data_IF_489224744259
#
_entry.id   IF_489224744259
#
_cell.length_a   1.000
_cell.length_b   1.000
_cell.length_c   1.000
_cell.angle_alpha   90.00
_cell.angle_beta   90.00
_cell.angle_gamma   90.00
#
_symmetry.space_group_name_H-M   'P 1'
#
loop_
_entity.id
_entity.type
_entity.pdbx_description
1 polymer ?
#
# COMPACT_ATOMS: atom_id res chain seq x y z
N UNK A 1 -28.29 15.36 28.75
CA UNK A 1 -28.16 14.34 27.34
C UNK A 1 -27.25 14.82 26.93
N UNK A 2 -27.45 15.83 25.67
CA UNK A 2 -26.85 16.65 24.70
C UNK A 2 -25.27 17.01 25.44
N UNK A 3 -25.06 17.88 26.47
CA UNK A 3 -23.80 17.56 26.95
C UNK A 3 -23.14 16.77 27.10
N UNK A 4 -23.60 15.97 27.87
CA UNK A 4 -22.83 14.73 28.11
C UNK A 4 -22.27 13.67 26.57
N UNK A 5 -22.86 13.26 25.73
CA UNK A 5 -22.86 13.17 24.45
C UNK A 5 -22.00 13.96 23.31
N UNK A 6 -21.95 15.08 23.97
CA UNK A 6 -20.49 16.39 23.25
C UNK A 6 -19.38 15.86 23.61
N UNK A 7 -19.34 15.56 25.35
CA UNK A 7 -17.82 15.02 26.17
C UNK A 7 -17.90 13.85 25.74
N UNK A 8 -18.85 12.91 25.88
CA UNK A 8 -18.00 11.69 24.94
C UNK A 8 -17.39 11.76 24.07
N UNK A 9 -18.34 12.16 22.86
CA UNK A 9 -17.55 12.38 21.47
C UNK A 9 -16.19 13.47 21.77
N UNK A 10 -15.94 14.14 22.30
CA UNK A 10 -14.77 15.05 22.53
C UNK A 10 -13.42 13.93 23.00
N UNK A 11 -13.93 12.98 24.20
CA UNK A 11 -12.90 11.98 24.60
C UNK A 11 -12.82 11.34 23.45
N UNK A 12 -13.44 10.70 22.45
CA UNK A 12 -13.53 9.25 21.65
C UNK A 12 -12.26 9.37 20.68
N UNK A 13 -12.73 11.64 20.18
CA UNK A 13 -12.01 12.19 19.30
C UNK A 13 -10.67 12.21 20.09
N UNK A 14 -10.16 12.69 20.73
CA UNK A 14 -9.12 12.60 21.75
C UNK A 14 -8.52 11.47 21.78
N UNK A 15 -8.86 10.33 21.99
CA UNK A 15 -8.52 9.19 22.40
C UNK A 15 -8.15 9.11 20.79
N UNK A 16 -8.89 8.69 19.81
CA UNK A 16 -8.42 8.69 18.12
C UNK A 16 -7.12 9.45 17.89
N UNK A 17 -6.92 10.87 18.32
CA UNK A 17 -5.62 11.42 17.85
C UNK A 17 -4.90 11.25 18.81
N UNK A 18 -4.41 10.32 19.68
CA UNK A 18 -3.47 10.30 20.82
C UNK A 18 -2.91 8.67 20.38
N UNK A 19 -4.12 7.81 19.84
CA UNK A 19 -3.70 6.76 19.55
C UNK A 19 -2.73 6.80 17.93
N UNK A 20 -3.15 7.86 17.11
CA UNK A 20 -2.69 8.16 15.89
C UNK A 20 -1.34 8.71 16.28
N UNK A 21 -0.94 9.46 16.99
CA UNK A 21 0.41 10.28 17.57
C UNK A 21 1.33 8.81 18.49
N UNK A 22 0.78 8.19 19.20
CA UNK A 22 1.55 6.82 19.32
C UNK A 22 2.08 6.65 18.35
N UNK A 23 1.22 5.37 17.53
CA UNK A 23 1.66 4.35 16.35
C UNK A 23 2.47 5.44 14.90
N UNK A 24 2.40 6.82 15.38
CA UNK A 24 3.13 7.90 14.59
C UNK A 24 4.64 8.04 15.06
N UNK A 25 4.88 7.68 16.52
CA UNK A 25 6.39 7.98 17.14
C UNK A 25 6.60 6.70 17.12
N UNK A 26 5.65 5.75 17.32
CA UNK A 26 6.74 4.00 16.90
C UNK A 26 6.99 3.96 15.66
N UNK A 27 6.30 4.43 14.51
CA UNK A 27 6.96 4.25 13.18
C UNK A 27 8.03 5.00 12.79
N UNK A 28 7.70 6.14 13.65
CA UNK A 28 9.58 7.30 13.98
C UNK A 28 10.62 6.14 14.19
N UNK A 29 10.28 5.86 15.22
CA UNK A 29 11.43 5.43 16.16
C UNK A 29 11.62 4.08 15.07
N UNK A 30 10.93 3.09 14.54
CA UNK A 30 11.33 1.70 13.91
C UNK A 30 11.66 2.43 12.38
N UNK A 31 11.12 3.75 11.89
CA UNK A 31 11.88 4.37 10.61
C UNK A 31 13.00 4.58 10.62
N UNK A 32 13.67 5.56 12.26
CA UNK A 32 15.28 5.79 12.61
C UNK A 32 16.27 4.52 12.34
N UNK A 33 15.80 3.50 12.93
CA UNK A 33 16.59 1.91 12.75
C UNK A 33 16.59 1.39 11.30
N UNK A 34 15.53 1.50 10.29
CA UNK A 34 15.36 1.42 9.06
C UNK A 34 16.23 1.79 8.37
N UNK A 35 16.04 3.64 8.41
CA UNK A 35 16.66 4.65 7.42
C UNK A 35 18.29 4.08 7.95
N UNK A 36 18.68 4.22 9.46
CA UNK A 36 19.84 4.01 9.92
C UNK A 36 20.74 2.59 9.29
N UNK A 37 20.30 1.74 9.38
CA UNK A 37 20.70 0.36 8.65
C UNK A 37 20.67 0.28 6.96
N UNK A 38 19.75 0.77 6.41
CA UNK A 38 20.11 1.02 5.07
C UNK A 38 21.45 2.17 4.67
N UNK A 39 21.50 2.98 5.31
CA UNK A 39 22.09 3.96 4.98
C UNK A 39 23.52 4.07 5.89
N UNK A 40 23.77 3.66 5.90
CA UNK A 40 24.95 3.48 7.35
C UNK A 40 25.47 4.50 8.19
N UNK A 41 24.12 4.76 8.88
CA UNK A 41 24.05 5.98 9.99
C UNK A 41 23.70 5.33 11.29
N UNK A 42 25.13 5.24 12.32
CA UNK A 42 25.06 4.73 13.73
C UNK A 42 24.33 5.37 14.21
N UNK A 43 24.15 7.24 14.69
CA UNK A 43 23.76 7.66 15.24
C UNK A 43 22.51 7.51 14.63
N UNK A 44 21.72 7.47 13.96
CA UNK A 44 20.17 7.28 13.14
C UNK A 44 19.39 6.10 14.13
N UNK A 45 20.83 5.17 14.13
CA UNK A 45 20.07 3.43 14.77
C UNK A 45 20.04 3.71 15.97
N UNK A 46 21.13 4.64 16.65
CA UNK A 46 20.96 4.83 18.40
C UNK A 46 20.18 5.75 18.50
N UNK A 47 19.38 6.19 17.69
CA UNK A 47 17.97 7.44 18.31
C UNK A 47 16.95 6.45 18.58
N UNK A 48 17.00 5.30 17.58
CA UNK A 48 15.73 3.99 17.53
C UNK A 48 15.91 3.54 19.02
N UNK A 49 16.93 2.78 19.32
CA UNK A 49 17.14 1.98 20.96
C UNK A 49 17.46 2.95 21.93
N UNK A 50 17.42 1.62 22.92
CA UNK A 50 17.25 2.20 24.70
C UNK A 50 19.02 1.69 24.82
N UNK A 51 19.94 2.30 25.16
CA UNK A 51 21.55 2.12 25.18
C UNK A 51 21.84 0.93 25.26
N UNK A 52 21.04 -0.07 26.45
CA UNK A 52 21.11 -1.60 26.87
C UNK A 52 20.52 -2.28 26.04
N UNK A 53 20.11 -2.14 25.24
CA UNK A 53 18.92 -3.03 24.26
C UNK A 53 20.31 -4.12 23.92
N UNK A 54 19.58 -5.11 23.34
CA UNK A 54 20.22 -6.75 22.80
C UNK A 54 19.69 -6.76 21.79
N UNK A 55 20.37 -7.58 20.88
CA UNK A 55 19.81 -8.24 19.65
C UNK A 55 19.67 -9.94 19.73
N UNK A 56 18.66 -10.41 19.41
CA UNK A 56 18.82 -12.08 19.82
C UNK A 56 18.77 -12.86 18.31
N UNK A 57 20.12 -12.60 17.89
CA UNK A 57 20.39 -13.20 16.13
C UNK A 57 20.26 -14.58 16.17
N UNK A 58 20.69 -15.09 14.88
CA UNK A 58 21.29 -16.11 14.75
C UNK A 58 22.44 -16.43 14.17
N UNK A 59 22.96 -17.70 14.80
CA UNK A 59 24.69 -17.95 14.53
C UNK A 59 25.10 -18.86 14.63
N UNK A 60 25.68 -19.53 13.48
CA UNK A 60 26.03 -21.09 13.23
C UNK A 60 26.47 -21.97 14.44
N UNK A 61 27.17 -21.37 15.15
CA UNK A 61 28.17 -22.11 16.24
C UNK A 61 27.22 -21.76 17.77
N UNK A 62 26.83 -20.50 17.86
CA UNK A 62 26.19 -20.36 18.78
C UNK A 62 24.55 -20.50 18.82
N UNK A 63 23.82 -21.33 20.22
CA UNK A 63 22.59 -21.72 20.24
C UNK A 63 21.72 -20.20 20.60
N UNK A 64 22.30 -19.40 21.38
CA UNK A 64 21.91 -17.77 21.59
C UNK A 64 22.93 -16.63 21.12
N UNK A 65 22.52 -16.04 20.26
CA UNK A 65 23.99 -15.14 20.15
C UNK A 65 23.48 -13.77 19.88
N UNK A 66 23.54 -13.33 21.64
CA UNK A 66 23.44 -11.85 21.95
C UNK A 66 24.36 -10.71 21.40
N UNK A 67 24.04 -9.60 21.24
CA UNK A 67 24.60 -8.58 20.52
C UNK A 67 24.13 -7.29 21.22
N UNK A 68 25.01 -6.82 21.93
CA UNK A 68 24.35 -5.42 22.76
C UNK A 68 24.40 -4.64 21.28
N UNK A 69 22.93 -3.40 21.61
CA UNK A 69 23.10 -2.38 20.54
C UNK A 69 24.34 -1.77 20.07
N UNK A 70 25.48 -1.21 21.10
CA UNK A 70 26.08 -0.55 21.20
C UNK A 70 27.29 -1.83 19.99
N UNK A 71 27.84 -2.83 19.95
CA UNK A 71 28.38 -3.56 18.90
C UNK A 71 27.74 -3.48 17.53
N UNK A 72 26.32 -4.02 17.49
CA UNK A 72 25.99 -3.76 16.06
C UNK A 72 25.49 -2.14 15.86
N UNK A 73 25.67 -1.22 16.31
CA UNK A 73 25.96 -0.05 15.60
C UNK A 73 27.42 0.03 14.94
N UNK A 74 28.70 -0.96 15.62
CA UNK A 74 29.75 -0.81 14.95
C UNK A 74 29.73 -1.22 13.30
N UNK A 75 28.85 -2.33 13.09
CA UNK A 75 28.46 -2.65 11.54
C UNK A 75 28.44 -2.03 10.49
N UNK A 76 27.86 -0.86 11.08
CA UNK A 76 27.45 0.42 9.92
C UNK A 76 28.22 1.05 9.71
N UNK A 77 29.28 1.32 11.00
CA UNK A 77 30.62 2.45 10.58
C UNK A 77 32.13 2.24 9.16
N UNK A 78 31.44 0.78 8.36
CA UNK A 78 32.52 1.09 7.83
C UNK A 78 32.05 1.32 6.20
N UNK A 79 30.55 1.11 6.11
CA UNK A 79 29.85 1.63 5.16
C UNK A 79 30.08 3.03 4.95
N UNK A 80 30.07 3.60 3.50
CA UNK A 80 29.74 5.03 3.35
C UNK A 80 28.70 5.43 3.52
N UNK A 81 28.71 6.46 4.69
CA UNK A 81 27.84 7.15 5.50
C UNK A 81 27.25 8.35 4.04
N UNK A 82 25.68 7.23 4.71
CA UNK A 82 24.37 8.43 3.83
C UNK A 82 24.42 7.49 2.52
N UNK A 83 25.47 6.32 1.83
CA UNK A 83 25.04 5.57 1.02
C UNK A 83 24.08 4.70 1.42
N UNK A 84 23.34 4.48 0.03
CA UNK A 84 22.24 3.11 0.41
C UNK A 84 22.72 1.80 -0.05
N UNK A 85 22.98 0.84 1.03
CA UNK A 85 23.58 -0.05 1.35
C UNK A 85 23.02 -1.48 0.37
N UNK A 86 21.79 -1.51 0.02
CA UNK A 86 20.89 -2.58 -0.47
C UNK A 86 19.94 -2.96 0.64
N UNK A 87 19.76 -2.46 1.60
CA UNK A 87 18.88 -2.96 2.54
C UNK A 87 17.63 -2.26 2.15
N UNK A 88 16.62 -2.83 2.08
CA UNK A 88 15.02 -2.53 1.93
C UNK A 88 14.55 -2.86 2.94
N UNK A 89 14.03 -1.46 3.89
CA UNK A 89 13.28 -2.00 4.83
C UNK A 89 11.59 -0.87 4.85
N UNK A 90 10.87 -2.07 5.72
CA UNK A 90 9.59 -2.01 5.45
C UNK A 90 8.54 -2.50 7.09
N UNK A 91 7.40 -1.58 7.29
CA UNK A 91 7.00 -1.86 8.73
C UNK A 91 6.04 -2.70 8.15
N UNK A 92 5.78 -4.27 8.98
CA UNK A 92 4.60 -5.29 8.73
C UNK A 92 3.69 -5.11 9.61
N UNK A 93 3.80 -4.71 10.88
CA UNK A 93 3.05 -4.45 11.83
C UNK A 93 3.49 -3.91 13.12
N UNK A 94 2.59 -2.79 13.66
CA UNK A 94 2.79 -1.93 14.87
C UNK A 94 1.88 -2.59 15.82
N UNK A 95 1.88 -2.75 17.25
CA UNK A 95 0.96 -2.94 18.38
C UNK A 95 1.06 -2.40 19.45
N UNK A 96 0.49 -1.76 19.95
CA UNK A 96 0.91 -0.50 21.20
C UNK A 96 -0.14 -1.45 22.38
N UNK A 97 0.53 -1.12 23.61
CA UNK A 97 -0.66 -1.24 24.98
C UNK A 97 0.55 -0.44 25.72
N UNK A 98 -0.21 0.80 26.05
CA UNK A 98 -0.39 1.88 26.85
C UNK A 98 1.41 2.67 26.71
N UNK A 99 2.87 1.80 27.57
CA UNK A 99 3.82 2.51 26.79
C UNK A 99 4.66 1.13 26.95
N UNK A 100 4.20 0.29 26.38
CA UNK A 100 5.12 -0.68 25.65
C UNK A 100 4.21 -1.08 24.31
N UNK A 101 5.39 -1.38 23.12
CA UNK A 101 4.54 -2.14 21.85
C UNK A 101 5.37 -2.98 21.25
N UNK A 102 4.93 -4.06 20.59
CA UNK A 102 5.69 -4.92 19.21
C UNK A 102 5.71 -4.51 18.39
N UNK A 103 6.44 -4.50 17.61
CA UNK A 103 6.26 -4.35 15.77
C UNK A 103 7.45 -4.99 15.11
N UNK A 104 7.05 -5.49 13.90
CA UNK A 104 7.60 -6.26 12.56
C UNK A 104 8.24 -5.76 11.57
N UNK A 105 9.11 -5.57 11.19
CA UNK A 105 9.84 -5.14 9.85
C UNK A 105 10.55 -6.34 9.27
N UNK A 106 10.22 -5.53 7.59
CA UNK A 106 10.63 -7.22 6.77
C UNK A 106 12.36 -5.74 6.39
N UNK A 107 13.14 -6.83 6.43
CA UNK A 107 14.57 -6.27 5.89
C UNK A 107 15.10 -7.05 4.07
N UNK A 108 14.65 -6.54 3.02
CA UNK A 108 14.92 -7.22 1.72
C UNK A 108 16.44 -6.82 1.40
N UNK A 109 17.23 -7.45 1.04
CA UNK A 109 18.36 -7.61 0.33
C UNK A 109 18.40 -8.16 -1.00
N UNK A 110 18.17 -7.80 -2.15
CA UNK A 110 17.77 -8.68 -3.31
C UNK A 110 19.01 -8.79 -3.71
N UNK A 111 20.32 -8.11 -3.61
CA UNK A 111 21.48 -9.00 -4.31
C UNK A 111 21.98 -9.95 -3.79
N UNK A 112 21.36 -10.38 -2.33
CA UNK A 112 21.45 -11.62 -1.80
C UNK A 112 20.39 -12.38 -1.95
N UNK A 113 19.71 -12.13 -2.40
CA UNK A 113 18.32 -12.94 -2.76
C UNK A 113 18.10 -13.89 -1.17
N UNK A 114 17.63 -12.66 -0.07
CA UNK A 114 17.33 -12.85 1.61
C UNK A 114 16.24 -11.86 1.84
N UNK A 115 15.52 -12.35 2.60
CA UNK A 115 15.10 -11.54 3.43
C UNK A 115 15.02 -12.13 4.87
N UNK A 116 14.78 -10.73 5.51
CA UNK A 116 15.09 -10.61 6.98
C UNK A 116 13.98 -10.17 7.84
N UNK A 117 12.94 -11.50 8.49
CA UNK A 117 11.81 -10.79 9.76
C UNK A 117 12.41 -10.20 11.06
N UNK A 118 12.85 -8.65 11.23
CA UNK A 118 12.83 -7.94 12.70
C UNK A 118 11.70 -7.96 13.55
N UNK A 119 12.14 -8.65 14.59
CA UNK A 119 10.92 -8.63 15.59
C UNK A 119 11.23 -7.27 16.81
N UNK A 120 10.31 -6.69 17.42
CA UNK A 120 10.92 -5.61 18.45
C UNK A 120 9.71 -5.60 19.50
N UNK A 121 10.65 -5.31 20.52
CA UNK A 121 9.63 -5.18 21.95
C UNK A 121 10.02 -3.62 21.78
N UNK A 122 9.46 -2.67 21.97
CA UNK A 122 9.52 -1.27 22.48
C UNK A 122 9.22 -1.12 23.69
N UNK A 123 9.48 0.37 24.39
CA UNK A 123 8.89 0.86 25.67
C UNK A 123 8.71 2.41 25.41
N UNK A 124 7.85 3.15 25.93
CA UNK A 124 7.66 4.40 25.83
C UNK A 124 9.16 5.22 27.30
N UNK A 125 9.99 5.66 27.39
CA UNK A 125 10.72 6.13 27.93
C UNK A 125 11.09 7.75 27.95
N UNK A 126 10.86 8.50 29.05
CA UNK A 126 10.47 9.67 28.91
C UNK A 126 9.72 10.76 27.71
N UNK A 127 8.96 9.37 27.55
CA UNK A 127 8.11 10.36 26.15
C UNK A 127 8.58 9.73 24.85
N UNK A 128 9.33 9.20 24.70
CA UNK A 128 10.17 8.97 23.47
C UNK A 128 10.08 7.20 23.42
N UNK A 129 9.32 6.37 22.17
CA UNK A 129 9.80 5.29 22.48
C UNK A 129 11.17 4.83 21.38
N UNK A 130 11.61 3.77 22.19
CA UNK A 130 13.04 3.37 22.14
C UNK A 130 12.64 1.78 21.81
N UNK A 131 13.33 1.42 21.04
CA UNK A 131 13.73 -0.11 20.93
C UNK A 131 14.31 -1.17 22.09
N UNK A 132 13.93 -1.50 22.96
CA UNK A 132 14.34 -1.75 24.26
C UNK A 132 14.79 -3.77 23.91
N UNK A 133 14.29 -4.48 22.87
CA UNK A 133 14.92 -5.43 22.39
C UNK A 133 14.34 -6.03 21.20
N UNK A 134 15.07 -7.09 20.46
CA UNK A 134 15.33 -7.27 19.03
C UNK A 134 15.59 -8.94 18.68
N UNK A 135 14.66 -9.08 18.09
CA UNK A 135 15.08 -10.33 17.31
C UNK A 135 14.88 -10.21 15.89
N UNK A 136 15.70 -11.34 15.05
CA UNK A 136 15.70 -11.23 14.02
C UNK A 136 15.81 -12.85 13.14
N UNK A 137 15.53 -13.36 11.99
CA UNK A 137 15.63 -14.38 10.88
C UNK A 137 15.92 -13.97 9.66
N UNK A 138 16.24 -14.77 8.97
CA UNK A 138 16.36 -14.90 7.64
C UNK A 138 15.98 -15.89 6.79
N UNK A 139 15.29 -15.73 5.53
CA UNK A 139 15.18 -17.00 4.96
C UNK A 139 15.57 -16.25 3.25
N UNK A 140 15.49 -17.25 2.37
CA UNK A 140 15.79 -17.02 0.64
C UNK A 140 14.90 -16.22 0.65
N UNK A 141 14.61 -15.43 0.05
CA UNK A 141 13.46 -14.81 -0.90
C UNK A 141 13.91 -14.62 -2.64
N UNK A 142 12.27 -14.64 -3.59
CA UNK A 142 12.39 -14.06 -4.90
C UNK A 142 12.29 -12.73 -4.80
N UNK A 143 11.99 -11.73 -3.69
CA UNK A 143 11.55 -10.39 -3.61
C UNK A 143 12.54 -9.64 -4.39
N UNK A 144 12.32 -8.90 -5.71
CA UNK A 144 12.93 -8.04 -5.84
C UNK A 144 13.27 -6.74 -5.33
N UNK A 145 12.59 -6.87 -4.90
CA UNK A 145 12.81 -5.13 -4.57
C UNK A 145 11.69 -3.95 -5.48
N UNK A 146 11.51 -4.01 -6.35
CA UNK A 146 10.37 -3.39 -7.46
C UNK A 146 9.23 -3.54 -6.98
N UNK A 147 8.41 -2.14 -6.87
CA UNK A 147 7.17 -1.96 -5.80
C UNK A 147 6.48 -1.44 -6.95
N UNK A 148 4.59 -2.14 -6.28
CA UNK A 148 3.70 -1.62 -6.93
C UNK A 148 2.83 -0.78 -6.10
N UNK A 149 2.24 0.26 -6.03
CA UNK A 149 1.13 1.17 -5.47
C UNK A 149 0.08 0.68 -5.77
N UNK A 150 -0.58 -0.23 -5.07
CA UNK A 150 -1.96 0.36 -5.23
C UNK A 150 -3.12 1.27 -4.68
N UNK A 151 -3.57 1.58 -5.52
CA UNK A 151 -4.79 2.87 -5.29
C UNK A 151 -6.09 2.05 -4.96
N UNK A 152 -6.46 3.07 -3.60
CA UNK A 152 -7.79 2.33 -3.15
C UNK A 152 -8.33 4.07 -2.36
N UNK A 153 -9.48 3.52 -1.91
CA UNK A 153 -10.56 4.78 -1.29
C UNK A 153 -10.55 4.61 0.24
N UNK A 154 -10.71 5.60 0.92
CA UNK A 154 -11.64 5.38 2.34
C UNK A 154 -13.09 6.00 2.25
N UNK A 155 -13.80 5.52 1.07
CA UNK A 155 -15.10 6.14 1.06
C UNK A 155 -15.78 4.85 1.57
N UNK A 156 -16.78 4.83 2.74
CA UNK A 156 -17.64 3.96 3.63
C UNK A 156 -19.03 3.72 2.64
N UNK A 157 -19.70 4.52 1.98
CA UNK A 157 -21.03 4.71 1.44
C UNK A 157 -20.89 5.34 -0.16
N UNK A 158 -22.20 4.85 -0.51
CA UNK A 158 -22.10 5.65 -2.10
C UNK A 158 -22.53 7.49 -1.90
N UNK A 159 -21.48 7.98 -2.14
CA UNK A 159 -21.35 9.34 -1.92
C UNK A 159 -22.01 9.75 -0.66
N UNK A 160 -22.88 10.75 -0.48
CA UNK A 160 -23.84 11.04 1.14
C UNK A 160 -24.60 10.32 1.12
N UNK A 161 -25.21 9.31 0.85
CA UNK A 161 -25.69 8.00 1.21
C UNK A 161 -25.51 7.45 2.39
N UNK A 162 -26.24 6.18 3.14
CA UNK A 162 -25.92 5.40 3.99
C UNK A 162 -26.20 3.73 3.53
N UNK A 163 -25.70 3.52 1.81
CA UNK A 163 -25.90 2.77 1.57
C UNK A 163 -24.41 1.90 1.36
N UNK A 164 -23.81 0.62 2.22
CA UNK A 164 -21.96 0.68 2.53
C UNK A 164 -21.53 -0.02 1.13
N UNK A 165 -20.34 1.17 0.95
CA UNK A 165 -19.79 0.01 -0.15
C UNK A 165 -18.29 -0.19 0.49
N UNK A 166 -17.18 -0.49 -0.57
CA UNK A 166 -16.02 -0.67 -0.09
C UNK A 166 -14.95 -1.26 -1.60
N UNK A 167 -13.94 -1.12 -0.91
CA UNK A 167 -12.65 -1.73 -1.79
C UNK A 167 -13.11 -3.23 -2.36
N UNK A 168 -12.78 -3.39 -3.71
CA UNK A 168 -13.12 -5.02 -3.97
C UNK A 168 -12.24 -5.73 -3.32
N UNK A 169 -12.03 -6.41 -2.50
CA UNK A 169 -11.17 -7.64 -1.61
C UNK A 169 -10.81 -8.44 -2.48
N UNK A 170 -12.23 -9.16 -3.19
CA UNK A 170 -11.51 -10.52 -4.57
C UNK A 170 -10.25 -9.48 -5.51
N UNK A 171 -10.30 -8.31 -5.77
CA UNK A 171 -9.43 -7.39 -6.75
C UNK A 171 -8.36 -7.47 -6.38
N UNK A 172 -8.42 -6.75 -5.54
CA UNK A 172 -7.14 -6.57 -4.06
C UNK A 172 -6.57 -8.18 -4.04
N UNK A 173 -7.29 -8.96 -3.51
CA UNK A 173 -6.13 -10.22 -3.56
C UNK A 173 -5.64 -10.75 -4.51
N UNK A 174 -6.74 -11.06 -5.69
CA UNK A 174 -6.43 -11.19 -6.94
C UNK A 174 -4.52 -10.96 -7.39
N UNK A 175 -4.95 -9.30 -7.75
CA UNK A 175 -3.81 -8.37 -8.17
C UNK A 175 -2.55 -9.11 -7.35
N UNK A 176 -2.95 -8.47 -5.74
CA UNK A 176 -1.77 -8.99 -4.91
C UNK A 176 -0.79 -10.08 -4.63
N UNK A 177 -2.01 -11.17 -4.95
CA UNK A 177 -1.38 -12.41 -4.84
C UNK A 177 -0.16 -12.46 -6.71
N UNK A 178 -0.67 -12.60 -7.46
CA UNK A 178 0.02 -12.37 -8.68
C UNK A 178 1.39 -11.37 -8.41
N UNK A 179 1.30 -10.70 -8.10
CA UNK A 179 2.31 -9.44 -7.76
C UNK A 179 3.44 -10.06 -6.90
N UNK A 180 2.69 -10.91 -5.59
CA UNK A 180 3.37 -11.33 -4.89
C UNK A 180 4.60 -12.31 -4.93
N UNK A 181 3.85 -13.45 -5.60
CA UNK A 181 4.35 -14.72 -6.20
C UNK A 181 5.33 -14.39 -7.33
N UNK A 182 5.65 -13.44 -7.77
CA UNK A 182 6.94 -13.38 -8.72
C UNK A 182 7.69 -11.97 -8.28
N UNK A 183 7.58 -11.80 -6.86
CA UNK A 183 8.35 -11.39 -6.10
C UNK A 183 8.94 -9.45 -5.88
N UNK A 184 7.27 -9.28 -5.95
CA UNK A 184 6.99 -7.49 -6.51
C UNK A 184 6.34 -7.43 -4.84
N UNK A 185 6.63 -6.21 -4.37
CA UNK A 185 6.59 -5.79 -3.34
C UNK A 185 5.41 -4.88 -3.54
N UNK A 186 4.06 -4.96 -2.50
CA UNK A 186 3.07 -4.08 -3.26
C UNK A 186 2.47 -3.48 -1.89
N UNK A 187 2.79 -2.09 -1.97
CA UNK A 187 2.14 -1.03 -0.83
C UNK A 187 0.79 -0.43 -1.18
N UNK A 188 -0.28 0.06 -0.57
CA UNK A 188 -1.47 0.69 -0.41
C UNK A 188 -1.18 2.60 0.04
N UNK A 189 -1.86 3.25 -0.91
CA UNK A 189 -2.21 4.23 -0.42
C UNK A 189 -3.72 4.76 -0.77
N UNK A 190 -4.07 5.62 0.04
CA UNK A 190 -5.68 6.03 -0.11
C UNK A 190 -5.78 7.31 0.37
N UNK A 191 -6.57 8.36 -0.07
CA UNK A 191 -6.63 9.64 0.37
C UNK A 191 -6.18 10.04 1.65
N UNK A 192 -7.06 9.88 2.66
CA UNK A 192 -6.81 10.04 3.75
C UNK A 192 -5.58 9.02 4.69
N UNK A 193 -5.19 8.28 3.76
CA UNK A 193 -4.34 6.78 4.63
C UNK A 193 -5.54 6.20 5.70
N UNK A 194 -4.45 4.96 6.50
CA UNK A 194 -5.46 4.46 7.80
C UNK A 194 -6.23 3.31 6.90
N UNK A 195 -7.56 2.69 7.52
CA UNK A 195 -8.04 2.21 7.28
C UNK A 195 -8.94 1.70 6.03
N UNK A 196 -9.26 0.96 5.51
CA UNK A 196 -10.16 1.28 3.84
C UNK A 196 -11.35 0.17 4.16
N UNK A 197 -12.74 0.52 3.67
CA UNK A 197 -13.70 -0.13 3.53
C UNK A 197 -13.66 -1.35 2.57
N UNK A 198 -13.99 -2.60 2.70
CA UNK A 198 -13.79 -3.93 2.46
C UNK A 198 -15.00 -4.83 1.50
N UNK A 199 -15.09 -4.70 0.50
CA UNK A 199 -16.45 -5.43 -0.10
C UNK A 199 -15.72 -6.82 -0.93
N UNK A 200 -16.88 -7.56 -0.82
CA UNK A 200 -16.91 -8.46 -1.76
C UNK A 200 -15.91 -9.78 -1.08
N UNK A 201 -15.84 -9.80 0.47
CA UNK A 201 -15.36 -10.80 1.13
C UNK A 201 -16.04 -12.44 1.09
N UNK A 202 -15.26 -13.17 0.46
CA UNK A 202 -15.83 -14.90 0.39
C UNK A 202 -15.11 -15.73 0.97
N UNK A 203 -15.27 -16.32 2.04
CA UNK A 203 -14.28 -17.10 3.10
C UNK A 203 -14.55 -18.38 2.32
N UNK A 204 -15.11 -18.51 1.45
CA UNK A 204 -15.52 -19.88 1.06
C UNK A 204 -14.32 -19.88 -0.61
N UNK A 205 -13.65 -19.11 -0.84
CA UNK A 205 -13.20 -18.70 -2.15
C UNK A 205 -11.57 -19.19 -1.17
N UNK A 206 -10.86 -20.03 -1.36
CA UNK A 206 -9.22 -20.13 -0.72
C UNK A 206 -8.34 -19.10 -0.71
N UNK A 207 -8.02 -17.67 -1.74
CA UNK A 207 -7.08 -17.17 -1.51
C UNK A 207 -7.45 -16.18 -1.14
N UNK A 208 -9.17 -15.91 -1.08
CA UNK A 208 -9.61 -14.70 -0.56
C UNK A 208 -9.27 -15.16 1.42
N UNK A 209 -9.52 -16.43 1.88
CA UNK A 209 -9.35 -16.93 3.05
C UNK A 209 -8.02 -16.87 3.37
N UNK A 210 -7.35 -17.06 2.73
CA UNK A 210 -5.89 -17.22 2.94
C UNK A 210 -5.03 -15.68 3.26
N UNK A 211 -6.07 -14.71 2.57
CA UNK A 211 -5.06 -13.04 3.00
C UNK A 211 -6.40 -12.51 3.70
N UNK A 212 -7.23 -12.80 4.02
CA UNK A 212 -8.13 -12.42 5.27
C UNK A 212 -7.43 -12.75 6.43
N UNK A 213 -7.06 -14.02 6.70
CA UNK A 213 -6.37 -14.34 7.89
C UNK A 213 -5.08 -14.08 8.23
N UNK A 214 -4.25 -13.39 6.66
CA UNK A 214 -2.88 -12.80 6.85
C UNK A 214 -3.20 -11.51 7.75
N UNK A 215 -1.99 -11.27 8.85
CA UNK A 215 -2.38 -10.70 9.97
C UNK A 215 -1.26 -9.38 9.16
N UNK A 216 0.18 -9.67 8.31
CA UNK A 216 0.39 -8.45 7.73
C UNK A 216 -0.36 -7.95 6.56
N UNK A 217 -1.00 -8.68 5.83
CA UNK A 217 -2.00 -8.12 4.24
C UNK A 217 -2.80 -7.38 5.28
N UNK A 218 -3.70 -7.75 6.10
CA UNK A 218 -4.89 -7.12 6.97
C UNK A 218 -3.95 -5.84 7.44
N UNK A 219 -3.01 -6.14 8.14
CA UNK A 219 -2.29 -4.51 8.89
C UNK A 219 -2.47 -3.65 7.73
N UNK A 220 -1.89 -4.49 6.39
CA UNK A 220 -1.59 -3.10 5.21
C UNK A 220 -2.87 -2.28 4.84
N UNK A 221 -3.91 -3.00 4.90
CA UNK A 221 -5.62 -2.65 4.70
C UNK A 221 -5.95 -1.75 5.73
N UNK A 222 -5.66 -1.70 6.78
CA UNK A 222 -6.00 -0.82 7.72
C UNK A 222 -5.11 0.32 8.15
N UNK A 223 -3.78 0.43 7.53
CA UNK A 223 -2.92 1.27 7.67
C UNK A 223 -2.51 1.80 6.45
N UNK A 224 -3.21 2.00 5.50
CA UNK A 224 -2.66 2.65 3.78
C UNK A 224 -1.92 3.98 4.24
N UNK A 225 -0.53 4.05 3.65
CA UNK A 225 0.06 5.29 3.27
C UNK A 225 -0.93 6.43 2.78
N UNK A 226 -0.53 7.69 3.89
CA UNK A 226 -1.16 8.84 2.83
C UNK A 226 -0.44 8.99 1.82
N UNK A 227 -1.26 10.21 0.68
CA UNK A 227 -0.24 10.63 -0.55
C UNK A 227 0.85 11.14 -0.17
N UNK A 228 1.20 12.24 1.26
CA UNK A 228 2.62 12.78 0.81
C UNK A 228 3.52 11.91 1.79
N UNK A 229 3.07 10.46 1.88
CA UNK A 229 4.42 9.18 2.54
C UNK A 229 4.84 8.77 1.32
N UNK A 230 4.36 8.95 0.25
CA UNK A 230 4.76 8.12 -1.09
C UNK A 230 5.78 9.14 -1.45
N UNK A 231 6.97 7.73 -2.08
CA UNK A 231 8.08 8.66 -2.40
C UNK A 231 7.57 7.51 -4.03
N UNK A 232 6.98 8.53 -4.83
CA UNK A 232 7.04 8.01 -6.13
C UNK A 232 7.88 7.34 -6.82
N UNK A 233 9.18 7.55 -7.23
CA UNK A 233 10.29 7.04 -7.35
C UNK A 233 11.13 5.70 -6.88
N UNK A 234 9.92 5.15 -6.55
CA UNK A 234 10.09 4.04 -5.39
C UNK A 234 9.00 2.63 -6.34
N UNK A 235 8.21 3.29 -7.24
CA UNK A 235 6.82 2.34 -7.53
C UNK A 235 7.32 2.31 -9.67
N UNK A 236 7.43 1.12 -10.30
CA UNK A 236 7.14 0.90 -11.50
C UNK A 236 5.56 0.40 -12.08
N UNK A 237 4.83 0.69 -11.25
CA UNK A 237 3.48 1.04 -11.90
C UNK A 237 2.78 1.21 -10.07
N UNK A 238 1.46 2.20 -10.60
CA UNK A 238 0.05 2.73 -9.84
C UNK A 238 -0.65 1.80 -10.28
N UNK A 239 -1.72 1.13 -9.08
CA UNK A 239 -2.94 0.10 -9.88
C UNK A 239 -3.95 0.65 -8.97
N UNK A 240 -4.94 1.28 -10.17
CA UNK A 240 -6.28 1.51 -9.28
C UNK A 240 -7.62 0.75 -9.01
N UNK A 241 -7.50 -0.02 -7.63
CA UNK A 241 -8.61 -0.93 -7.50
C UNK A 241 -9.55 -0.58 -7.18
N UNK A 242 -10.84 -1.41 -7.89
CA UNK A 242 -12.32 -1.11 -8.30
C UNK A 242 -12.84 -1.54 -6.69
N UNK A 243 -13.96 -1.62 -7.01
CA UNK A 243 -15.92 -2.07 -5.90
C UNK A 243 -16.17 -0.37 -5.89
N UNK A 244 -17.19 -0.26 -5.42
CA UNK A 244 -17.77 0.90 -5.41
C UNK A 244 -17.52 2.31 -4.84
N UNK A 245 -16.33 2.30 -3.57
CA UNK A 245 -15.78 3.10 -3.11
C UNK A 245 -14.84 3.84 -4.06
N UNK A 246 -14.39 3.15 -5.15
CA UNK A 246 -13.31 4.13 -6.33
C UNK A 246 -13.61 4.85 -6.82
N UNK A 247 -14.93 5.09 -6.71
CA UNK A 247 -16.26 6.34 -7.99
C UNK A 247 -15.90 7.58 -6.91
N UNK A 248 -15.23 7.58 -5.98
CA UNK A 248 -15.16 8.47 -4.74
C UNK A 248 -13.52 8.77 -4.26
N UNK A 249 -13.54 10.11 -3.52
CA UNK A 249 -12.17 10.58 -2.99
C UNK A 249 -10.74 10.75 -4.40
N UNK A 250 -10.66 9.27 -4.13
CA UNK A 250 -9.69 8.89 -5.46
C UNK A 250 -9.24 9.56 -6.25
N UNK A 251 -10.56 9.99 -7.46
CA UNK A 251 -10.60 10.34 -8.54
C UNK A 251 -10.34 11.79 -8.36
N UNK A 252 -10.78 13.02 -7.68
CA UNK A 252 -10.63 14.04 -7.20
C UNK A 252 -9.03 14.30 -5.96
N UNK A 253 -8.25 13.30 -5.67
CA UNK A 253 -7.34 13.91 -4.56
C UNK A 253 -6.36 14.09 -5.55
N UNK A 254 -6.36 15.40 -5.49
CA UNK A 254 -4.65 15.85 -6.36
C UNK A 254 -3.43 15.34 -6.17
N UNK A 255 -3.16 14.54 -4.81
CA UNK A 255 -1.54 14.48 -4.35
C UNK A 255 -1.42 13.16 -5.04
N UNK A 256 -2.79 12.30 -5.14
CA UNK A 256 -3.03 10.82 -5.88
C UNK A 256 -2.39 10.78 -7.40
N UNK A 257 -3.58 12.13 -7.94
CA UNK A 257 -3.21 12.31 -9.72
C UNK A 257 -2.01 12.77 -9.53
N UNK A 258 -1.14 13.28 -8.96
CA UNK A 258 0.36 14.18 -9.09
C UNK A 258 1.39 12.75 -9.14
N UNK A 259 0.91 11.79 -7.87
CA UNK A 259 2.06 10.41 -7.92
C UNK A 259 1.60 9.52 -9.01
N UNK A 260 0.83 9.71 -9.69
CA UNK A 260 -0.30 8.61 -10.87
C UNK A 260 0.76 9.20 -11.90
N UNK A 261 0.72 10.76 -12.18
CA UNK A 261 1.28 11.21 -13.08
C UNK A 261 2.82 10.92 -12.74
N UNK A 262 3.47 11.05 -12.17
CA UNK A 262 4.95 11.51 -12.03
C UNK A 262 5.47 10.37 -11.76
N UNK A 263 4.73 9.06 -11.40
CA UNK A 263 5.18 7.15 -12.19
C UNK A 263 4.75 7.45 -13.22
N UNK A 264 4.17 7.64 -14.54
CA UNK A 264 3.54 7.63 -15.75
C UNK A 264 5.00 8.51 -15.89
N UNK A 265 4.73 9.77 -16.36
CA UNK A 265 6.08 10.80 -16.68
C UNK A 265 7.78 10.43 -16.69
N UNK A 266 7.70 10.49 -15.26
CA UNK A 266 9.27 10.46 -14.84
C UNK A 266 9.97 9.53 -14.73
N UNK A 267 8.89 8.24 -14.34
CA UNK A 267 9.68 6.81 -14.02
C UNK A 267 9.47 6.18 -14.93
N UNK A 268 8.97 6.24 -16.47
CA UNK A 268 8.00 5.77 -17.00
C UNK A 268 7.45 4.18 -17.01
N UNK A 269 7.23 4.76 -15.55
CA UNK A 269 6.05 3.46 -15.65
C UNK A 269 4.71 3.27 -15.95
N UNK A 270 3.79 2.38 -15.35
CA UNK A 270 2.65 2.12 -15.92
C UNK A 270 1.28 2.61 -15.03
N UNK A 271 0.45 2.89 -15.79
CA UNK A 271 -0.76 3.26 -15.05
C UNK A 271 -1.61 2.23 -15.07
N UNK A 272 -2.10 1.65 -14.55
CA UNK A 272 -3.36 0.24 -14.59
C UNK A 272 -4.90 1.27 -13.45
N UNK A 273 -5.53 -0.22 -14.14
CA UNK A 273 -7.29 0.02 -13.10
C UNK A 273 -7.60 -1.40 -13.27
N UNK A 274 -8.62 -1.28 -12.62
CA UNK A 274 -9.88 -2.41 -13.19
C UNK A 274 -10.88 -2.07 -12.65
N UNK A 275 -12.43 -2.55 -12.88
CA UNK A 275 -13.45 -2.46 -12.52
C UNK A 275 -13.61 -0.60 -12.51
N UNK A 276 -14.48 -0.52 -11.76
CA UNK A 276 -14.34 0.48 -10.45
C UNK A 276 -12.95 1.72 -10.81
N UNK A 277 -12.45 1.07 -10.67
CA UNK A 277 -10.93 1.49 -10.25
C UNK A 277 -10.31 2.63 -11.55
N UNK A 278 -11.09 2.39 -12.96
CA UNK A 278 -10.95 2.85 -14.03
C UNK A 278 -11.29 4.47 -13.53
N UNK A 279 -12.37 5.05 -12.56
CA UNK A 279 -12.76 5.80 -11.80
C UNK A 279 -11.64 6.88 -11.92
N UNK A 280 -10.53 6.14 -11.41
CA UNK A 280 -9.19 6.81 -10.78
C UNK A 280 -8.59 7.55 -11.92
N UNK A 281 -8.62 7.07 -12.95
CA UNK A 281 -7.31 7.38 -13.91
C UNK A 281 -8.54 8.41 -15.16
N UNK A 282 -9.60 8.20 -14.69
CA UNK A 282 -10.49 9.16 -15.95
C UNK A 282 -10.17 10.41 -15.77
N UNK A 283 -10.02 11.34 -14.68
CA UNK A 283 -9.26 12.52 -14.67
C UNK A 283 -8.06 13.13 -14.99
N UNK A 284 -7.22 11.72 -15.35
CA UNK A 284 -5.50 12.46 -15.43
C UNK A 284 -5.40 12.95 -16.48
N UNK A 285 -4.50 14.13 -16.29
CA UNK A 285 -4.30 15.05 -17.57
C UNK A 285 -2.27 15.36 -17.28
N UNK A 286 -2.05 14.79 -18.42
CA UNK A 286 -0.57 14.55 -19.14
C UNK A 286 0.01 16.24 -18.33
N UNK A 287 1.17 16.35 -18.48
CA UNK A 287 2.19 17.89 -18.52
C UNK A 287 1.76 18.71 -19.63
N UNK A 288 1.12 17.92 -20.66
CA UNK A 288 0.56 18.94 -21.86
C UNK A 288 -0.58 19.61 -21.89
N UNK A 289 -1.43 18.74 -20.36
CA UNK A 289 -2.60 19.63 -20.71
C UNK A 289 -3.55 18.48 -21.04
N UNK A 290 -3.35 17.68 -21.78
CA UNK A 290 -4.23 16.29 -22.76
C UNK A 290 -4.52 15.35 -21.57
N UNK A 291 -5.74 14.42 -21.67
CA UNK A 291 -6.22 13.33 -21.09
C UNK A 291 -5.39 12.31 -21.32
N UNK A 292 -4.77 11.65 -20.02
CA UNK A 292 -4.48 10.93 -20.31
C UNK A 292 -4.68 9.48 -20.97
N UNK A 293 -6.32 9.25 -21.04
CA UNK A 293 -7.02 8.62 -21.94
C UNK A 293 -7.08 8.73 -23.44
N UNK A 294 -6.96 10.15 -23.54
CA UNK A 294 -7.06 10.56 -25.02
C UNK A 294 -6.58 9.97 -26.46
N UNK A 295 -7.46 9.37 -27.22
CA UNK A 295 -6.96 8.21 -28.07
C UNK A 295 -6.11 6.89 -27.78
N UNK A 296 -6.83 6.66 -26.26
CA UNK A 296 -6.40 5.82 -25.69
C UNK A 296 -7.73 4.15 -25.57
N UNK A 297 -7.48 3.08 -25.99
CA UNK A 297 -8.11 2.43 -25.43
C UNK A 297 -7.99 2.09 -24.06
N UNK A 298 -9.27 1.47 -23.52
CA UNK A 298 -9.37 1.80 -22.16
C UNK A 298 -10.52 0.70 -21.90
N UNK A 299 -10.45 0.25 -20.98
CA UNK A 299 -11.44 -0.82 -20.14
C UNK A 299 -11.75 -0.56 -18.32
N UNK A 300 -12.96 -1.12 -18.04
CA UNK A 300 -13.65 -0.97 -16.82
C UNK A 300 -14.76 -1.35 -16.57
N UNK A 301 -15.64 -0.76 -15.68
CA UNK A 301 -16.98 -1.66 -15.47
C UNK A 301 -17.97 -0.84 -16.40
N UNK A 302 -18.29 -1.67 -17.36
CA UNK A 302 -19.43 -0.50 -18.39
C UNK A 302 -20.65 0.36 -17.98
N UNK A 303 -20.83 0.85 -18.02
CA UNK A 303 -21.90 2.02 -17.76
C UNK A 303 -23.45 0.97 -17.45
N UNK A 304 -23.53 0.09 -19.11
CA UNK A 304 -24.73 -0.75 -19.68
C UNK A 304 -24.91 -1.89 -18.41
N UNK A 305 -23.89 -2.14 -17.13
CA UNK A 305 -23.30 -3.26 -16.63
C UNK A 305 -24.18 -2.83 -15.25
N UNK A 306 -24.24 -1.41 -15.14
CA UNK A 306 -24.62 -1.05 -14.01
C UNK A 306 -25.89 -0.84 -13.44
N UNK A 307 -26.83 -1.49 -12.09
CA UNK A 307 -27.99 -1.73 -12.05
C UNK A 307 -28.67 -0.30 -11.85
N UNK A 308 -28.82 0.76 -13.32
CA UNK A 308 -29.45 1.81 -13.38
C UNK A 308 -30.37 2.41 -12.70
N UNK A 309 -30.93 1.54 -12.18
CA UNK A 309 -32.46 1.99 -11.59
C UNK A 309 -31.90 1.23 -9.85
N UNK A 310 -31.15 0.82 -9.55
CA UNK A 310 -30.70 0.83 -8.34
C UNK A 310 -30.22 2.34 -7.53
N UNK A 311 -30.51 2.30 -5.98
CA UNK A 311 -30.35 3.76 -5.26
C UNK A 311 -29.21 3.91 -5.18
N UNK A 312 -27.96 2.95 -5.27
CA UNK A 312 -26.47 3.27 -4.96
C UNK A 312 -26.02 4.33 -6.55
N UNK A 313 -26.81 4.33 -7.42
CA UNK A 313 -26.76 4.50 -8.71
C UNK A 313 -26.86 5.62 -8.91
N UNK A 314 -27.87 6.67 -8.34
CA UNK A 314 -28.24 7.86 -7.69
C UNK A 314 -27.00 8.95 -7.47
N UNK A 315 -25.99 7.89 -6.95
CA UNK A 315 -25.05 9.14 -5.75
C UNK A 315 -23.54 8.78 -6.75
N UNK A 316 -23.42 7.97 -7.95
CA UNK A 316 -22.69 8.07 -8.45
C UNK A 316 -22.27 9.56 -9.02
N UNK A 317 -20.81 9.91 -8.88
CA UNK A 317 -20.55 11.25 -9.35
C UNK A 317 -20.21 11.40 -10.64
N UNK A 318 -20.01 10.56 -11.28
CA UNK A 318 -19.90 10.47 -12.83
C UNK A 318 -19.68 8.90 -13.21
N UNK A 319 -20.73 8.90 -14.98
CA UNK A 319 -20.17 7.51 -15.46
C UNK A 319 -18.89 7.32 -16.39
N UNK A 320 -18.53 6.14 -15.64
CA UNK A 320 -16.94 5.85 -16.22
C UNK A 320 -16.68 5.61 -17.51
N UNK A 321 -17.48 5.23 -18.48
CA UNK A 321 -17.76 4.53 -19.83
C UNK A 321 -18.10 5.81 -20.52
N UNK A 322 -19.31 6.59 -20.10
CA UNK A 322 -19.32 8.16 -20.80
C UNK A 322 -17.84 9.12 -20.48
N UNK A 323 -17.49 9.08 -19.67
CA UNK A 323 -16.85 10.18 -19.10
C UNK A 323 -15.06 9.86 -19.96
N UNK A 324 -14.74 8.58 -20.49
CA UNK A 324 -13.37 8.10 -20.48
C UNK A 324 -14.18 8.47 -22.58
N UNK A 325 -14.91 8.10 -22.75
CA UNK A 325 -15.25 8.60 -24.25
C UNK A 325 -15.08 10.23 -24.46
N UNK A 326 -15.97 11.04 -23.75
CA UNK A 326 -15.91 12.32 -23.61
C UNK A 326 -14.51 12.82 -23.69
N UNK A 327 -13.62 12.33 -22.95
CA UNK A 327 -12.31 12.75 -23.09
C UNK A 327 -11.35 12.09 -24.32
N UNK A 328 -12.29 11.48 -25.18
CA UNK A 328 -11.60 11.01 -26.07
C UNK A 328 -10.66 9.66 -26.07
N UNK A 329 -11.31 9.04 -25.44
CA UNK A 329 -10.50 7.73 -25.01
C UNK A 329 -11.76 6.45 -25.90
N UNK A 330 -11.52 5.33 -26.32
CA UNK A 330 -12.30 4.43 -26.60
C UNK A 330 -12.41 2.88 -25.54
N UNK A 331 -13.68 3.40 -25.24
CA UNK A 331 -13.58 2.19 -23.97
C UNK A 331 -14.18 0.90 -24.76
N UNK A 332 -13.44 -0.22 -24.13
CA UNK A 332 -13.84 -1.61 -24.80
C UNK A 332 -13.84 -2.56 -23.35
N UNK A 333 -15.07 -3.54 -23.76
CA UNK A 333 -15.75 -4.23 -22.72
C UNK A 333 -15.95 -5.42 -23.27
N UNK A 334 -15.71 -6.97 -22.69
CA UNK A 334 -16.95 -8.18 -23.07
C UNK A 334 -18.16 -8.69 -22.28
N UNK A 335 -18.60 -9.61 -22.38
CA UNK A 335 -19.33 -10.23 -21.65
C UNK A 335 -19.22 -10.14 -20.33
N UNK A 336 -20.42 -9.77 -19.66
CA UNK A 336 -21.13 -9.55 -18.43
C UNK A 336 -19.89 -10.47 -17.87
N UNK A 337 -18.79 -10.64 -16.27
CA UNK A 337 -18.21 -11.87 -15.43
C UNK A 337 -17.63 -12.18 -16.65
N UNK A 338 -17.14 -11.81 -17.45
CA UNK A 338 -15.69 -12.30 -18.49
C UNK A 338 -14.47 -11.16 -18.32
N UNK A 339 -13.01 -12.28 -18.30
CA UNK A 339 -12.17 -11.71 -18.09
C UNK A 339 -11.70 -10.51 -19.22
N UNK A 340 -11.22 -9.30 -19.06
CA UNK A 340 -11.32 -8.64 -20.36
C UNK A 340 -10.31 -7.59 -19.84
N UNK A 341 -8.65 -7.42 -20.78
CA UNK A 341 -7.96 -6.56 -20.34
C UNK A 341 -7.26 -5.73 -21.57
N UNK A 342 -7.26 -4.43 -21.77
CA UNK A 342 -7.05 -3.70 -22.33
C UNK A 342 -5.19 -2.92 -22.28
N UNK A 343 -4.58 -3.25 -22.80
CA UNK A 343 -3.41 -2.38 -22.60
C UNK A 343 -2.88 -1.58 -24.41
N UNK A 344 -2.50 -0.85 -24.08
CA UNK A 344 -2.21 0.49 -24.52
C UNK A 344 -1.07 1.22 -24.51
N UNK A 345 -0.03 1.06 -24.96
CA UNK A 345 1.55 1.26 -24.17
C UNK A 345 1.69 1.10 -22.47
N UNK A 346 1.94 1.58 -21.78
CA UNK A 346 1.70 1.55 -20.31
C UNK A 346 0.78 2.06 -19.75
N UNK A 347 -0.53 1.94 -20.23
CA UNK A 347 -1.56 2.33 -19.62
C UNK A 347 -2.55 0.86 -19.95
N UNK A 348 -2.91 -0.31 -18.99
CA UNK A 348 -3.38 -1.21 -18.89
C UNK A 348 -4.45 -1.30 -18.11
N UNK A 349 -5.86 -1.73 -17.94
CA UNK A 349 -7.03 -1.65 -17.73
C UNK A 349 -7.76 -2.76 -17.94
N UNK A 350 -8.59 -3.47 -16.76
CA UNK A 350 -9.51 -4.35 -16.72
C UNK A 350 -10.93 -4.59 -16.33
N UNK A 351 -11.55 -4.75 -16.69
CA UNK A 351 -13.08 -4.97 -16.86
C UNK A 351 -13.83 -5.00 -15.07
N UNK A 352 -13.14 -6.33 -15.23
CA UNK A 352 -13.84 -6.76 -13.36
C UNK A 352 -12.83 -7.54 -13.10
N UNK A 353 -13.27 -8.08 -11.84
CA UNK A 353 -12.96 -8.83 -10.60
C UNK A 353 -12.18 -10.07 -10.82
N UNK A 354 -12.74 -10.69 -12.52
CA UNK A 354 -12.05 -11.60 -12.89
C UNK A 354 -10.38 -11.55 -13.83
N UNK A 355 -10.17 -9.79 -14.21
CA UNK A 355 -9.49 -9.32 -14.87
C UNK A 355 -8.42 -9.13 -14.24
N UNK A 356 -8.67 -9.12 -13.06
CA UNK A 356 -7.33 -8.45 -12.25
C UNK A 356 -6.24 -9.10 -12.40
N UNK A 357 -5.77 -10.40 -12.65
CA UNK A 357 -4.98 -11.25 -11.96
C UNK A 357 -3.88 -10.63 -13.48
N UNK A 358 -4.95 -10.98 -14.42
CA UNK A 358 -4.78 -10.75 -16.01
C UNK A 358 -3.90 -9.40 -16.36
N UNK A 359 -4.65 -8.07 -15.60
CA UNK A 359 -3.73 -7.10 -15.24
C UNK A 359 -2.44 -6.85 -14.88
N UNK A 360 -2.45 -7.33 -13.74
CA UNK A 360 -1.16 -7.54 -12.88
C UNK A 360 -0.10 -8.31 -13.81
N UNK A 361 -0.57 -9.92 -14.25
CA UNK A 361 0.32 -10.05 -15.58
C UNK A 361 0.85 -9.40 -16.66
N UNK A 362 0.38 -8.60 -17.25
CA UNK A 362 0.22 -7.91 -18.48
C UNK A 362 1.26 -6.90 -17.75
N UNK A 363 0.88 -5.88 -16.78
CA UNK A 363 2.15 -5.17 -15.59
C UNK A 363 3.07 -5.97 -15.36
N UNK A 364 3.29 -7.33 -14.99
CA UNK A 364 4.83 -7.89 -14.96
C UNK A 364 5.41 -8.01 -16.41
N UNK A 365 4.54 -8.53 -17.33
CA UNK A 365 5.08 -8.87 -18.52
C UNK A 365 6.07 -7.29 -18.97
N UNK A 366 5.58 -6.11 -19.13
CA UNK A 366 5.93 -5.24 -19.52
C UNK A 366 6.86 -4.63 -18.90
N UNK A 367 7.20 -4.68 -17.44
CA UNK A 367 8.24 -4.35 -16.77
C UNK A 367 9.44 -5.09 -17.03
N UNK A 368 9.26 -6.59 -17.55
CA UNK A 368 10.24 -7.41 -17.36
C UNK A 368 10.83 -6.93 -19.20
N UNK A 369 9.99 -7.29 -19.91
CA UNK A 369 10.46 -6.89 -21.41
C UNK A 369 11.05 -5.06 -22.13
N UNK A 370 11.03 -4.34 -20.71
CA UNK A 370 11.74 -2.70 -20.77
C UNK A 370 13.14 -3.45 -20.22
N UNK A 371 13.76 -4.45 -19.50
CA UNK A 371 15.17 -4.61 -19.57
C UNK A 371 15.74 -5.18 -20.65
#
# INVERSE_FOLDING_TARGET
>A
MKKMFLSLLLVLQAALLFAQSEQAAVQKSIGNYLKGTSYNLPDTIAKAFYPEANLFLSHKEKPMWIVPVAEYMQWFKKGEQGAFNGRMGRIISIEIYNDIAIAKAEILIPERKQEFMDMFLLKKIQGEWKIISKSASSMPSNKSGRRILFMVANAHFYGKSTIPTGNSFSEIVNAYHTFTTEGYTVDFVSPEGGSIPLAYINTSDTLQKKYLYDQGFMYAMAHTQKPAEIDYRNYKAVHYIGGGSAMYEVPENKEIQDIALKVYEENKGIISSVCHGTAGIAHLKTKDGKYLVEGKRISGYPDVYEKQDGEYFKHFPFLIQKTIEERGGTFKFSARNVSHVEADGRIITGQNFQSSSGVAKKIIQLIENAQ
#
